data_IF_363450513622
#
_entry.id   IF_363450513622
#
_cell.length_a   1.000
_cell.length_b   1.000
_cell.length_c   1.000
_cell.angle_alpha   90.00
_cell.angle_beta   90.00
_cell.angle_gamma   90.00
#
_symmetry.space_group_name_H-M   'P 1'
#
loop_
_entity.id
_entity.type
_entity.pdbx_description
1 polymer ?
#
# COMPACT_ATOMS: atom_id res chain seq x y z
N UNK A 1 -34.94 5.16 -38.90
CA UNK A 1 -35.07 3.81 -39.28
C UNK A 1 -36.00 3.01 -38.49
N UNK A 2 -36.93 1.92 -39.29
CA UNK A 2 -37.87 1.78 -38.65
C UNK A 2 -37.95 0.75 -37.24
N UNK A 3 -38.73 0.86 -36.33
CA UNK A 3 -38.74 -0.04 -35.33
C UNK A 3 -39.37 -1.23 -35.65
N UNK A 4 -40.02 -1.39 -36.33
CA UNK A 4 -41.03 -2.65 -36.60
C UNK A 4 -40.63 -3.94 -37.57
N UNK A 5 -39.10 -4.15 -37.98
CA UNK A 5 -38.93 -5.40 -38.36
C UNK A 5 -38.42 -6.10 -37.09
N UNK A 6 -39.24 -7.49 -37.16
CA UNK A 6 -38.62 -8.70 -35.97
C UNK A 6 -37.11 -8.51 -36.43
N UNK A 7 -36.47 -8.52 -35.51
CA UNK A 7 -34.90 -8.91 -35.73
C UNK A 7 -34.72 -10.14 -35.95
N UNK A 8 -34.80 -10.22 -37.23
CA UNK A 8 -34.34 -11.46 -37.85
C UNK A 8 -33.50 -13.11 -37.29
N UNK A 9 -32.35 -12.42 -36.26
CA UNK A 9 -31.82 -12.85 -35.46
C UNK A 9 -32.41 -13.21 -34.37
N UNK A 10 -33.43 -12.53 -34.04
CA UNK A 10 -34.22 -13.15 -32.37
C UNK A 10 -35.62 -14.18 -33.03
N UNK A 11 -35.78 -14.29 -34.01
CA UNK A 11 -36.90 -15.54 -34.75
C UNK A 11 -35.26 -16.38 -34.41
N UNK A 12 -34.23 -16.81 -34.59
CA UNK A 12 -33.36 -18.08 -34.15
C UNK A 12 -34.12 -19.19 -33.63
N UNK A 13 -33.83 -20.24 -33.75
CA UNK A 13 -34.15 -21.45 -32.59
C UNK A 13 -32.95 -20.64 -31.77
N UNK A 14 -33.29 -20.60 -30.38
CA UNK A 14 -32.71 -20.60 -28.67
C UNK A 14 -31.27 -21.45 -28.98
N UNK A 15 -31.50 -22.47 -29.14
CA UNK A 15 -29.67 -23.69 -29.03
C UNK A 15 -28.99 -23.22 -30.31
N UNK A 16 -29.28 -22.30 -31.48
CA UNK A 16 -28.61 -21.65 -32.69
C UNK A 16 -28.01 -20.60 -32.23
N UNK A 17 -29.18 -19.68 -31.35
CA UNK A 17 -28.36 -18.24 -30.84
C UNK A 17 -27.38 -18.81 -30.26
N UNK A 18 -27.60 -19.57 -28.94
CA UNK A 18 -26.84 -20.05 -27.80
C UNK A 18 -24.89 -20.42 -28.67
N UNK A 19 -25.38 -21.60 -29.53
CA UNK A 19 -24.45 -21.77 -30.39
C UNK A 19 -23.48 -20.78 -30.98
N UNK A 20 -24.11 -19.48 -31.58
CA UNK A 20 -23.19 -18.67 -32.12
C UNK A 20 -22.69 -18.09 -30.84
N UNK A 21 -23.42 -17.45 -29.99
CA UNK A 21 -23.01 -16.88 -28.97
C UNK A 21 -21.80 -16.95 -28.33
N UNK A 22 -22.03 -18.67 -27.87
CA UNK A 22 -20.84 -19.38 -27.58
C UNK A 22 -19.09 -19.19 -28.35
N UNK A 23 -19.37 -18.85 -29.64
CA UNK A 23 -18.39 -18.59 -30.70
C UNK A 23 -17.77 -17.45 -30.70
N UNK A 24 -18.60 -16.51 -30.18
CA UNK A 24 -18.41 -15.37 -30.55
C UNK A 24 -17.11 -14.32 -29.23
N UNK A 25 -16.41 -13.64 -29.78
CA UNK A 25 -14.94 -12.89 -29.01
C UNK A 25 -15.75 -12.11 -27.79
N UNK A 26 -15.08 -11.79 -26.08
CA UNK A 26 -15.67 -10.97 -25.70
C UNK A 26 -15.70 -9.75 -25.58
N UNK A 27 -15.29 -9.26 -26.75
CA UNK A 27 -15.06 -8.09 -27.56
C UNK A 27 -16.52 -7.53 -28.13
N UNK A 28 -17.46 -8.52 -28.69
CA UNK A 28 -18.55 -8.63 -29.78
C UNK A 28 -19.46 -9.19 -28.60
N UNK A 29 -19.63 -9.83 -27.73
CA UNK A 29 -20.11 -10.03 -26.64
C UNK A 29 -21.01 -8.88 -25.96
N UNK A 30 -20.15 -8.11 -25.58
CA UNK A 30 -19.87 -6.80 -25.26
C UNK A 30 -20.44 -6.02 -25.63
N UNK A 31 -20.78 -5.96 -26.89
CA UNK A 31 -21.54 -5.02 -28.16
C UNK A 31 -23.08 -5.67 -28.39
N UNK A 32 -22.76 -6.85 -28.49
CA UNK A 32 -24.17 -7.91 -27.96
C UNK A 32 -24.93 -6.93 -27.23
N UNK A 33 -24.38 -7.51 -25.75
CA UNK A 33 -25.09 -7.39 -24.63
C UNK A 33 -25.86 -5.48 -24.59
N UNK A 34 -25.47 -4.66 -25.29
CA UNK A 34 -25.82 -2.99 -25.63
C UNK A 34 -27.05 -3.69 -26.00
N UNK A 35 -27.28 -4.36 -27.17
CA UNK A 35 -28.56 -3.91 -27.91
C UNK A 35 -29.50 -4.32 -27.70
N UNK A 36 -30.09 -5.26 -26.55
CA UNK A 36 -31.09 -5.40 -26.37
C UNK A 36 -31.26 -6.05 -25.25
N UNK A 37 -31.97 -6.02 -23.78
CA UNK A 37 -32.16 -6.89 -22.62
C UNK A 37 -32.45 -8.50 -23.03
N UNK A 38 -32.99 -8.76 -23.80
CA UNK A 38 -33.11 -10.43 -24.93
C UNK A 38 -31.61 -10.54 -24.73
N UNK A 39 -30.45 -9.75 -25.56
CA UNK A 39 -29.15 -10.19 -25.60
C UNK A 39 -28.17 -9.83 -24.71
N UNK A 40 -28.62 -9.32 -23.73
CA UNK A 40 -28.07 -9.18 -22.66
C UNK A 40 -28.31 -10.20 -21.62
N UNK A 41 -29.12 -10.63 -21.38
CA UNK A 41 -29.79 -12.08 -20.57
C UNK A 41 -28.69 -12.63 -21.11
N UNK A 42 -28.81 -13.35 -22.66
CA UNK A 42 -27.45 -14.41 -23.38
C UNK A 42 -26.37 -14.19 -23.34
N UNK A 43 -26.04 -12.95 -23.52
CA UNK A 43 -24.45 -12.69 -24.32
C UNK A 43 -23.48 -12.12 -22.57
N UNK A 44 -24.23 -11.78 -21.82
CA UNK A 44 -23.64 -11.38 -20.36
C UNK A 44 -22.72 -12.74 -19.75
N UNK A 45 -23.68 -13.93 -19.20
CA UNK A 45 -23.03 -14.79 -18.94
C UNK A 45 -22.15 -15.79 -19.57
N UNK A 46 -22.48 -15.74 -21.12
CA UNK A 46 -21.23 -16.49 -21.88
C UNK A 46 -19.45 -15.28 -21.92
N UNK A 47 -20.00 -13.84 -21.88
CA UNK A 47 -18.77 -12.96 -21.73
C UNK A 47 -18.06 -13.12 -19.95
N UNK A 48 -19.00 -13.07 -19.29
CA UNK A 48 -17.95 -13.32 -17.65
C UNK A 48 -17.43 -14.47 -17.45
N UNK A 49 -18.05 -15.73 -18.20
CA UNK A 49 -17.44 -17.01 -17.84
C UNK A 49 -16.26 -17.10 -19.27
N UNK A 50 -16.20 -16.66 -20.22
CA UNK A 50 -14.89 -16.32 -20.99
C UNK A 50 -13.78 -14.88 -20.57
N UNK A 51 -14.37 -13.99 -19.75
CA UNK A 51 -13.64 -13.17 -19.19
C UNK A 51 -12.81 -14.12 -17.92
N UNK A 52 -13.13 -14.95 -17.38
CA UNK A 52 -13.13 -15.36 -16.10
C UNK A 52 -11.62 -16.18 -16.22
N UNK A 53 -12.11 -17.01 -17.76
CA UNK A 53 -10.45 -18.05 -18.13
C UNK A 53 -9.68 -17.10 -19.10
N UNK A 54 -10.10 -15.76 -19.14
CA UNK A 54 -8.91 -14.98 -20.01
C UNK A 54 -7.50 -14.59 -18.95
N UNK A 55 -6.72 -14.27 -19.51
CA UNK A 55 -5.20 -14.17 -18.79
C UNK A 55 -5.02 -12.84 -19.48
N UNK A 56 -5.20 -11.56 -18.90
CA UNK A 56 -5.91 -11.53 -17.73
C UNK A 56 -7.19 -11.19 -18.13
N UNK A 57 -7.98 -11.49 -16.65
CA UNK A 57 -9.81 -11.20 -17.07
C UNK A 57 -9.63 -9.23 -16.51
N UNK A 58 -10.44 -8.81 -17.65
CA UNK A 58 -10.37 -7.37 -17.78
C UNK A 58 -11.50 -7.03 -17.09
N UNK A 59 -12.56 -7.88 -16.72
CA UNK A 59 -13.62 -7.28 -16.05
C UNK A 59 -13.45 -7.04 -14.19
N UNK A 60 -12.63 -7.52 -14.10
CA UNK A 60 -12.28 -7.73 -12.18
C UNK A 60 -11.27 -6.27 -12.19
N UNK A 61 -10.06 -6.35 -13.70
CA UNK A 61 -9.19 -5.46 -13.09
C UNK A 61 -9.57 -4.04 -13.83
N UNK A 62 -10.30 -3.75 -14.39
CA UNK A 62 -11.06 -2.71 -15.05
C UNK A 62 -11.83 -2.22 -13.57
N UNK A 63 -12.98 -3.31 -13.24
CA UNK A 63 -13.30 -2.29 -12.16
C UNK A 63 -12.62 -2.26 -10.65
N UNK A 64 -11.73 -2.31 -10.69
CA UNK A 64 -10.47 -1.98 -9.42
C UNK A 64 -9.99 -1.15 -10.21
N UNK A 65 -9.42 -0.55 -11.10
CA UNK A 65 -8.56 0.19 -12.01
C UNK A 65 -9.25 1.39 -11.66
N UNK A 66 -10.81 1.49 -12.45
CA UNK A 66 -11.54 2.55 -12.80
C UNK A 66 -11.92 3.51 -11.47
N UNK A 67 -11.96 4.78 -12.41
CA UNK A 67 -12.13 6.19 -11.03
C UNK A 67 -13.45 6.04 -10.64
N UNK A 68 -13.68 6.24 -9.45
CA UNK A 68 -14.92 5.79 -9.01
C UNK A 68 -16.00 6.99 -8.63
N UNK A 69 -16.53 7.75 -9.99
CA UNK A 69 -18.00 8.93 -10.27
C UNK A 69 -18.61 7.99 -9.60
N UNK A 70 -20.03 9.01 -9.37
CA UNK A 70 -20.95 8.76 -8.63
C UNK A 70 -21.63 7.51 -9.63
N UNK A 71 -21.72 7.49 -11.07
CA UNK A 71 -22.43 6.94 -12.00
C UNK A 71 -21.94 4.95 -12.26
N UNK A 72 -20.21 5.46 -12.35
CA UNK A 72 -19.48 4.34 -12.07
C UNK A 72 -19.51 3.31 -10.76
N UNK A 73 -19.34 4.12 -9.75
CA UNK A 73 -19.70 2.89 -8.39
C UNK A 73 -20.54 2.00 -8.50
N UNK A 74 -21.60 2.35 -9.31
CA UNK A 74 -23.06 1.36 -9.42
C UNK A 74 -22.74 0.19 -10.33
N UNK A 75 -22.09 0.64 -11.46
CA UNK A 75 -21.53 -0.35 -12.76
C UNK A 75 -20.08 -1.28 -12.01
N UNK A 76 -19.20 -0.87 -11.05
CA UNK A 76 -18.12 -1.70 -10.33
C UNK A 76 -18.63 -2.74 -9.73
N UNK A 77 -19.89 -2.48 -8.84
CA UNK A 77 -20.40 -2.86 -8.29
C UNK A 77 -21.26 -4.07 -8.63
N UNK A 78 -22.02 -3.93 -9.66
CA UNK A 78 -22.39 -5.44 -10.88
C UNK A 78 -21.92 -5.93 -11.62
N UNK A 79 -20.36 -5.28 -11.93
CA UNK A 79 -19.34 -5.84 -12.61
C UNK A 79 -18.34 -7.19 -11.90
N UNK A 80 -18.26 -6.17 -10.48
CA UNK A 80 -17.86 -7.40 -9.87
C UNK A 80 -18.99 -8.41 -9.22
N UNK A 81 -20.11 -8.19 -8.80
CA UNK A 81 -21.08 -9.78 -8.79
C UNK A 81 -21.33 -10.34 -10.14
N UNK A 82 -20.78 -9.79 -11.09
CA UNK A 82 -20.98 -10.88 -12.23
C UNK A 82 -19.78 -11.51 -12.47
N UNK A 83 -18.56 -10.85 -12.67
CA UNK A 83 -17.58 -11.54 -12.70
C UNK A 83 -17.36 -12.48 -11.05
N UNK A 84 -17.69 -12.82 -10.06
CA UNK A 84 -17.59 -13.39 -9.58
C UNK A 84 -18.59 -14.86 -9.80
N UNK A 85 -19.49 -14.41 -9.45
CA UNK A 85 -21.25 -15.40 -10.51
C UNK A 85 -20.59 -16.12 -11.39
N UNK A 86 -19.97 -15.81 -11.87
CA UNK A 86 -19.27 -16.82 -13.54
C UNK A 86 -17.87 -16.96 -13.51
N UNK A 87 -17.81 -16.94 -12.33
CA UNK A 87 -16.18 -17.64 -11.76
C UNK A 87 -15.01 -17.00 -11.89
N UNK A 88 -15.11 -15.37 -11.54
CA UNK A 88 -13.95 -14.90 -11.55
C UNK A 88 -13.41 -14.76 -10.22
N UNK A 89 -12.13 -15.15 -10.16
CA UNK A 89 -11.62 -15.14 -9.24
C UNK A 89 -10.40 -13.56 -8.44
N UNK A 90 -11.44 -13.16 -7.55
CA UNK A 90 -10.60 -12.29 -6.40
C UNK A 90 -9.39 -12.16 -6.40
N UNK A 91 -8.94 -13.30 -6.01
CA UNK A 91 -7.37 -13.62 -5.01
C UNK A 91 -6.39 -13.89 -6.10
N UNK A 92 -6.59 -14.02 -7.68
CA UNK A 92 -5.77 -14.33 -8.62
C UNK A 92 -4.75 -13.38 -8.59
N UNK A 93 -3.63 -13.62 -8.58
CA UNK A 93 -2.42 -13.16 -8.53
C UNK A 93 -2.01 -13.08 -10.15
N UNK A 94 -1.78 -11.46 -10.34
CA UNK A 94 -1.13 -11.04 -11.78
C UNK A 94 0.23 -10.84 -11.78
N UNK A 95 0.96 -10.91 -12.92
CA UNK A 95 2.47 -10.70 -12.76
C UNK A 95 2.26 -8.95 -13.50
N UNK A 96 3.24 -8.29 -13.35
CA UNK A 96 3.49 -6.98 -13.44
C UNK A 96 4.97 -6.79 -14.31
N UNK A 97 5.27 -6.69 -15.23
CA UNK A 97 6.77 -6.38 -15.47
C UNK A 97 7.23 -4.97 -15.48
N UNK A 98 7.98 -4.41 -15.00
CA UNK A 98 8.59 -3.35 -14.56
C UNK A 98 10.31 -3.23 -14.71
N UNK A 99 10.76 -3.22 -15.62
CA UNK A 99 11.95 -2.99 -16.33
C UNK A 99 12.96 -3.94 -15.41
N UNK A 100 12.45 -4.98 -16.23
CA UNK A 100 13.48 -6.42 -16.21
C UNK A 100 12.57 -7.33 -15.14
N UNK A 101 12.06 -6.67 -13.99
CA UNK A 101 11.51 -7.88 -12.70
C UNK A 101 10.06 -7.79 -12.87
N UNK A 102 9.63 -9.08 -12.28
CA UNK A 102 8.40 -9.47 -12.38
C UNK A 102 7.86 -9.53 -10.98
N UNK A 103 6.79 -7.70 -10.59
CA UNK A 103 6.05 -7.77 -9.91
C UNK A 103 4.44 -8.46 -9.74
N UNK A 104 4.12 -9.09 -8.91
CA UNK A 104 2.72 -9.66 -8.32
C UNK A 104 2.20 -8.98 -7.65
N UNK A 105 0.79 -8.53 -8.22
CA UNK A 105 -0.40 -7.71 -7.92
C UNK A 105 -2.07 -8.75 -7.94
N UNK A 106 -2.45 -8.30 -7.01
CA UNK A 106 -4.10 -8.91 -6.83
C UNK A 106 -5.26 -7.31 -7.17
N UNK A 107 -6.23 -8.23 -7.83
CA UNK A 107 -6.78 -6.75 -7.81
C UNK A 107 -7.66 -5.93 -6.59
N UNK A 108 -7.87 -6.85 -5.21
CA UNK A 108 -7.85 -5.85 -4.30
C UNK A 108 -6.39 -4.83 -4.10
N UNK A 109 -5.24 -5.05 -4.40
CA UNK A 109 -3.64 -4.09 -4.69
C UNK A 109 -4.25 -3.26 -5.65
N UNK A 110 -4.31 -3.78 -6.78
CA UNK A 110 -4.80 -2.57 -7.80
C UNK A 110 -5.43 -1.64 -7.61
N UNK A 111 -7.11 -1.79 -6.71
CA UNK A 111 -8.08 -1.38 -5.96
C UNK A 111 -7.36 -0.23 -5.14
N UNK A 112 -6.63 -0.67 -4.08
CA UNK A 112 -6.03 0.26 -3.07
C UNK A 112 -5.14 1.28 -3.55
N UNK A 113 -4.48 1.00 -4.31
CA UNK A 113 -3.36 1.44 -5.11
C UNK A 113 -3.95 2.98 -5.65
N UNK A 114 -5.15 2.56 -6.36
CA UNK A 114 -5.48 3.67 -7.51
C UNK A 114 -6.58 4.29 -5.94
N UNK A 115 -6.66 3.99 -4.79
CA UNK A 115 -7.57 5.04 -4.10
C UNK A 115 -8.86 4.57 -4.20
N UNK A 116 -9.46 3.22 -5.24
CA UNK A 116 -11.22 2.99 -5.18
C UNK A 116 -11.57 2.55 -4.76
N UNK A 117 -11.84 3.28 -3.35
CA UNK A 117 -12.89 2.81 -2.22
C UNK A 117 -13.94 1.89 -2.55
N UNK A 118 -14.64 1.64 -3.95
CA UNK A 118 -15.81 1.31 -4.39
C UNK A 118 -16.06 -0.42 -4.84
N UNK A 119 -14.64 -0.37 -5.01
CA UNK A 119 -13.83 -1.36 -5.59
C UNK A 119 -13.34 -1.87 -4.56
N UNK A 120 -12.47 -1.61 -3.55
CA UNK A 120 -12.00 -2.51 -2.77
C UNK A 120 -12.91 -2.64 -1.34
N UNK A 121 -14.19 -1.93 -1.22
CA UNK A 121 -14.55 -2.50 0.12
C UNK A 121 -15.70 -3.73 -0.63
N UNK A 122 -16.24 -3.71 -2.24
CA UNK A 122 -16.65 -4.67 -2.51
C UNK A 122 -15.65 -6.20 -2.99
N UNK A 123 -14.55 -6.22 -3.24
CA UNK A 123 -13.82 -6.91 -3.64
C UNK A 123 -13.51 -7.56 -1.84
N UNK A 124 -13.25 -6.99 -1.55
CA UNK A 124 -12.84 -7.58 0.63
C UNK A 124 -14.63 -8.12 1.04
N UNK A 125 -15.61 -7.70 0.60
CA UNK A 125 -16.74 -8.40 0.68
C UNK A 125 -17.08 -9.58 -0.10
N UNK A 126 -16.30 -9.39 -1.43
CA UNK A 126 -16.39 -11.09 -2.04
C UNK A 126 -15.56 -12.22 -1.54
N UNK A 127 -14.79 -11.73 -0.50
CA UNK A 127 -14.26 -12.61 -0.02
C UNK A 127 -12.36 -12.83 -0.93
N UNK A 128 -11.78 -11.58 -0.70
CA UNK A 128 -10.67 -11.00 -1.33
C UNK A 128 -9.91 -10.90 -0.22
N UNK A 129 -8.28 -11.66 -0.16
CA UNK A 129 -8.14 -11.88 0.84
C UNK A 129 -6.99 -10.13 0.83
N UNK A 130 -6.98 -9.43 1.79
CA UNK A 130 -6.40 -8.47 2.57
C UNK A 130 -4.65 -8.71 2.54
N UNK A 131 -4.54 -9.84 2.86
CA UNK A 131 -3.05 -10.69 3.27
C UNK A 131 -2.78 -11.54 1.34
N UNK A 132 -3.10 -11.26 0.42
CA UNK A 132 -2.91 -11.91 -0.93
C UNK A 132 -1.25 -11.54 -1.57
N UNK A 133 -0.52 -12.16 -1.87
CA UNK A 133 0.53 -12.43 -1.88
C UNK A 133 0.84 -11.12 -2.97
N UNK A 134 1.41 -10.04 -3.22
CA UNK A 134 2.01 -8.91 -4.25
C UNK A 134 3.36 -8.67 -3.98
N UNK A 135 4.06 -9.41 -4.82
CA UNK A 135 5.57 -9.50 -5.21
C UNK A 135 5.78 -8.15 -5.59
N UNK A 136 7.03 -7.73 -4.59
CA UNK A 136 7.78 -6.29 -5.31
C UNK A 136 7.31 -5.03 -5.53
N UNK A 137 5.93 -4.56 -5.36
CA UNK A 137 5.02 -3.33 -5.89
C UNK A 137 5.73 -1.98 -5.02
N UNK A 138 7.08 -2.34 -4.14
CA UNK A 138 7.40 -1.22 -3.75
C UNK A 138 8.45 -1.03 -3.94
N UNK A 139 9.44 -1.62 -4.50
CA UNK A 139 11.22 -1.74 -4.92
C UNK A 139 11.40 -0.33 -5.21
N UNK A 140 10.78 0.22 -6.11
CA UNK A 140 11.85 1.32 -6.71
C UNK A 140 10.59 2.89 -6.61
N UNK A 141 10.26 3.27 -5.65
CA UNK A 141 10.05 4.30 -4.81
C UNK A 141 10.77 4.51 -3.61
N UNK A 142 11.43 3.54 -2.23
CA UNK A 142 11.94 3.82 -1.53
C UNK A 142 13.25 2.92 -1.26
N UNK A 143 13.78 1.63 -1.83
CA UNK A 143 15.01 0.87 -1.89
C UNK A 143 15.55 0.64 -2.93
N UNK A 144 16.73 0.50 -2.47
CA UNK A 144 18.56 -0.13 -2.90
C UNK A 144 18.26 -0.96 -3.07
N UNK A 145 19.04 -1.75 -4.56
CA UNK A 145 18.99 -3.46 -4.25
C UNK A 145 19.90 -4.01 -3.44
N UNK A 146 20.08 -3.57 -2.54
CA UNK A 146 22.15 -4.08 -2.06
C UNK A 146 21.85 -4.94 -1.05
N UNK A 147 20.58 -5.17 -0.23
CA UNK A 147 20.39 -6.15 1.12
C UNK A 147 18.82 -6.56 0.65
N UNK A 148 19.02 -7.93 -0.02
CA UNK A 148 18.20 -9.04 0.23
C UNK A 148 18.94 -10.25 1.01
N UNK A 149 17.85 -10.50 2.47
CA UNK A 149 18.10 -11.01 3.06
C UNK A 149 17.07 -12.63 3.03
N UNK A 150 17.60 -13.80 3.17
CA UNK A 150 17.40 -14.99 2.79
C UNK A 150 15.58 -15.29 3.11
N UNK A 151 15.25 -14.58 3.80
CA UNK A 151 13.88 -14.97 5.02
C UNK A 151 12.51 -14.49 4.39
N UNK A 152 11.56 -15.91 4.54
CA UNK A 152 10.41 -15.63 4.15
C UNK A 152 9.80 -14.95 3.66
N UNK A 153 9.04 -14.79 1.87
CA UNK A 153 9.13 -13.76 1.45
C UNK A 153 7.84 -12.71 2.11
N UNK A 154 7.80 -11.68 2.78
CA UNK A 154 6.85 -10.92 3.33
C UNK A 154 5.90 -10.13 2.15
N UNK A 155 4.77 -10.54 2.99
CA UNK A 155 3.25 -10.25 2.23
C UNK A 155 2.99 -9.05 1.76
N UNK A 156 3.37 -8.42 1.06
CA UNK A 156 3.06 -7.03 0.41
C UNK A 156 1.00 -6.85 1.14
N UNK A 157 0.21 -6.55 2.29
CA UNK A 157 -1.00 -6.73 2.30
C UNK A 157 -1.36 -5.46 1.77
N UNK A 158 -2.81 -4.91 2.12
CA UNK A 158 -3.32 -3.93 1.73
C UNK A 158 -3.24 -2.70 2.90
N UNK A 159 -2.86 -2.77 3.99
CA UNK A 159 -2.89 -1.78 4.43
C UNK A 159 -1.11 -0.54 4.26
N UNK A 160 -0.41 -2.25 3.86
CA UNK A 160 0.97 -1.46 3.58
C UNK A 160 0.75 -0.71 2.04
N UNK A 161 -0.17 -1.32 1.24
CA UNK A 161 -0.42 -0.09 -0.01
C UNK A 161 -1.00 1.37 0.03
N UNK A 162 -1.67 1.20 1.23
CA UNK A 162 -2.43 2.13 1.86
C UNK A 162 -1.30 3.21 2.40
N UNK A 163 -0.64 2.71 3.31
CA UNK A 163 0.47 3.60 4.01
C UNK A 163 1.47 4.27 3.09
N UNK A 164 1.42 3.65 1.74
CA UNK A 164 2.34 4.26 0.67
C UNK A 164 2.35 5.27 -0.41
N UNK A 165 0.52 5.78 -0.19
CA UNK A 165 -0.20 6.54 -0.85
C UNK A 165 0.65 7.80 0.06
N UNK A 166 -0.09 9.29 -1.01
CA UNK A 166 0.36 10.60 -0.34
C UNK A 166 -0.65 10.82 0.60
N UNK A 167 -0.13 11.75 1.61
CA UNK A 167 -1.02 12.22 2.59
C UNK A 167 -2.54 12.81 2.09
N UNK A 168 -2.15 13.70 0.66
CA UNK A 168 -3.18 14.34 0.43
C UNK A 168 -4.50 13.38 0.01
N UNK A 169 -4.13 12.31 0.06
CA UNK A 169 -5.08 11.40 -0.45
C UNK A 169 -6.21 10.75 1.20
N UNK A 170 -5.65 11.09 2.30
CA UNK A 170 -6.16 10.45 3.06
C UNK A 170 -7.10 11.72 3.58
N UNK A 171 -6.15 13.03 3.27
CA UNK A 171 -7.06 14.28 4.02
C UNK A 171 -8.25 14.50 3.26
N UNK A 172 -7.99 13.95 1.96
CA UNK A 172 -9.59 14.35 1.01
C UNK A 172 -10.67 13.36 1.45
N UNK A 173 -9.91 11.69 2.01
CA UNK A 173 -10.79 10.82 2.16
C UNK A 173 -10.42 10.11 3.18
N UNK A 174 -11.06 10.36 4.40
CA UNK A 174 -11.09 10.13 5.86
C UNK A 174 -11.44 8.26 5.62
N UNK A 175 -12.40 7.98 4.54
CA UNK A 175 -12.77 6.23 4.67
C UNK A 175 -12.07 5.48 4.28
N UNK A 176 -10.37 5.86 3.99
CA UNK A 176 -9.23 4.92 3.54
C UNK A 176 -8.95 4.33 5.16
N UNK A 177 -8.50 5.33 6.47
CA UNK A 177 -8.50 5.06 7.41
C UNK A 177 -9.30 4.44 8.28
N UNK A 178 -10.35 4.19 7.89
CA UNK A 178 -11.10 2.72 8.07
C UNK A 178 -11.28 1.37 7.84
N UNK A 179 -9.77 1.09 6.93
CA UNK A 179 -8.97 -0.15 6.69
C UNK A 179 -8.24 -0.35 7.85
N UNK A 180 -7.42 0.49 8.33
CA UNK A 180 -7.30 -0.09 9.42
C UNK A 180 -7.82 -0.26 10.46
N UNK A 181 -8.91 0.42 10.92
CA UNK A 181 -9.80 -0.30 12.35
C UNK A 181 -10.21 -1.22 12.22
N UNK A 182 -11.04 -2.23 10.69
CA UNK A 182 -11.77 -3.05 10.62
C UNK A 182 -10.58 -4.43 10.41
N UNK A 183 -9.10 -4.03 9.82
CA UNK A 183 -7.79 -4.65 9.64
C UNK A 183 -6.94 -4.57 10.78
N UNK A 184 -6.91 -4.59 12.13
CA UNK A 184 -6.02 -4.88 13.22
C UNK A 184 -4.75 -5.88 13.11
N UNK A 185 -5.21 -7.40 12.56
CA UNK A 185 -4.33 -8.10 12.46
C UNK A 185 -3.59 -8.14 11.47
N UNK A 186 -3.74 -6.90 10.72
CA UNK A 186 -2.54 -6.96 9.86
C UNK A 186 -1.56 -5.22 9.40
N UNK A 187 -1.82 -4.91 11.03
CA UNK A 187 -1.42 -3.79 11.46
C UNK A 187 0.25 -3.66 11.51
N UNK A 188 0.73 -4.81 11.97
CA UNK A 188 2.41 -4.85 12.41
C UNK A 188 2.89 -5.97 11.79
N UNK A 189 2.03 -6.65 10.47
CA UNK A 189 2.67 -7.58 9.77
C UNK A 189 4.03 -6.76 8.92
N UNK A 190 4.91 -7.28 8.95
CA UNK A 190 5.83 -6.46 7.76
C UNK A 190 5.95 -7.30 6.62
N UNK A 191 6.46 -6.27 5.94
CA UNK A 191 7.42 -6.53 4.66
C UNK A 191 8.37 -7.28 4.08
N UNK A 192 8.84 -7.62 3.49
CA UNK A 192 10.49 -8.00 3.02
C UNK A 192 11.20 -6.62 3.39
N UNK A 193 12.07 -7.06 4.05
CA UNK A 193 13.12 -5.93 5.19
C UNK A 193 12.43 -5.60 6.68
N UNK A 194 11.39 -5.99 6.94
CA UNK A 194 10.93 -6.30 7.95
C UNK A 194 10.01 -4.52 8.46
N UNK A 195 9.53 -4.58 7.29
CA UNK A 195 8.75 -2.51 7.26
C UNK A 195 6.79 -3.15 7.39
N UNK A 196 6.97 -2.29 8.36
CA UNK A 196 5.61 -2.61 8.72
C UNK A 196 4.82 -1.73 8.12
N UNK A 197 3.10 -1.49 8.07
CA UNK A 197 2.94 -0.21 8.03
C UNK A 197 2.61 1.08 8.37
N UNK A 198 3.71 1.05 9.53
CA UNK A 198 4.24 1.93 9.93
C UNK A 198 5.50 2.44 9.73
N UNK A 199 6.14 2.11 9.13
CA UNK A 199 7.26 2.46 8.77
C UNK A 199 6.88 2.89 7.40
N UNK A 200 6.41 2.51 6.54
CA UNK A 200 6.01 3.04 5.49
C UNK A 200 5.02 4.72 5.30
N UNK A 201 4.49 5.06 7.08
CA UNK A 201 3.88 5.66 7.06
C UNK A 201 4.80 7.05 7.31
N UNK A 202 5.58 6.76 8.02
CA UNK A 202 7.38 7.61 8.28
C UNK A 202 7.52 7.58 7.30
N UNK A 203 8.27 7.12 6.39
CA UNK A 203 8.97 7.34 5.10
C UNK A 203 7.85 8.32 3.99
N UNK A 204 6.90 8.57 4.29
CA UNK A 204 6.13 9.11 3.55
C UNK A 204 5.75 10.64 4.66
N UNK A 205 6.24 11.07 5.26
CA UNK A 205 5.59 11.83 6.62
C UNK A 205 4.57 11.83 6.80
N UNK A 206 3.58 11.13 6.73
CA UNK A 206 2.26 11.02 6.68
C UNK A 206 1.23 11.22 8.03
N UNK A 207 1.76 12.08 9.47
CA UNK A 207 1.38 12.01 10.11
C UNK A 207 -0.03 11.44 10.89
N UNK A 208 -1.09 12.26 9.94
CA UNK A 208 -2.25 11.58 10.25
C UNK A 208 -2.80 9.97 10.06
N UNK A 209 -1.91 9.60 9.43
CA UNK A 209 -1.83 7.87 9.51
C UNK A 209 -1.00 6.91 10.37
N UNK A 210 -0.03 7.91 10.99
CA UNK A 210 1.13 7.59 12.25
C UNK A 210 0.23 7.50 13.14
N UNK A 211 -0.60 8.17 13.57
CA UNK A 211 -1.71 8.41 14.55
C UNK A 211 -2.64 7.92 14.38
N UNK A 212 -3.18 6.96 13.23
CA UNK A 212 -4.02 6.20 13.31
C UNK A 212 -3.80 4.76 13.74
N UNK A 213 -3.10 4.55 12.72
CA UNK A 213 -1.97 3.25 12.56
C UNK A 213 -1.47 2.83 14.34
N UNK A 214 -1.03 4.04 15.14
CA UNK A 214 -0.59 4.13 16.85
C UNK A 214 -2.05 3.33 17.29
N UNK A 215 -2.87 4.27 16.90
CA UNK A 215 -3.89 4.19 17.90
C UNK A 215 -4.92 2.69 17.81
N UNK A 216 -4.94 1.56 16.76
CA UNK A 216 -5.28 0.68 16.51
C UNK A 216 -4.30 -0.54 16.70
N UNK A 217 -3.42 -0.18 17.46
CA UNK A 217 -2.21 -0.98 18.00
C UNK A 217 -0.83 -1.32 17.38
N UNK A 218 -0.12 -0.40 16.65
CA UNK A 218 0.71 -0.48 15.40
C UNK A 218 2.11 -0.14 17.18
N UNK A 219 3.04 -1.42 16.59
CA UNK A 219 3.95 -1.41 17.62
C UNK A 219 5.08 -0.28 16.90
N UNK A 220 5.32 0.46 17.79
CA UNK A 220 6.32 1.64 17.65
C UNK A 220 7.87 1.08 18.06
N UNK A 221 7.50 0.10 18.82
CA UNK A 221 9.10 -0.69 19.16
C UNK A 221 9.67 -1.72 18.01
N UNK A 222 9.09 -1.78 16.84
CA UNK A 222 9.37 -2.66 15.92
C UNK A 222 10.20 -2.43 15.01
N UNK A 223 11.55 -3.27 14.73
CA UNK A 223 12.57 -2.93 13.82
C UNK A 223 12.72 -3.61 12.34
N UNK A 224 13.39 -2.63 11.95
CA UNK A 224 13.41 -3.27 10.52
C UNK A 224 14.47 -3.90 10.05
N UNK A 225 14.96 -4.44 9.04
CA UNK A 225 15.86 -5.66 8.90
C UNK A 225 17.28 -4.38 8.88
N UNK A 226 17.41 -3.22 9.37
CA UNK A 226 18.51 -2.96 9.58
C UNK A 226 18.83 -2.55 11.21
N UNK A 227 17.88 -2.72 12.08
CA UNK A 227 17.56 -2.81 13.75
C UNK A 227 17.45 -1.52 13.74
N UNK A 228 16.78 -0.60 13.10
CA UNK A 228 16.22 0.66 13.52
C UNK A 228 15.05 0.89 13.70
N UNK A 229 14.67 0.94 14.52
CA UNK A 229 13.16 1.42 15.86
C UNK A 229 12.46 2.62 14.79
N UNK A 230 11.16 3.07 14.70
CA UNK A 230 10.34 3.89 14.32
C UNK A 230 10.94 4.71 14.26
N UNK A 231 11.20 5.21 15.74
CA UNK A 231 11.32 6.26 15.98
C UNK A 231 13.12 6.70 15.15
N UNK A 232 14.12 5.89 15.33
CA UNK A 232 15.13 6.06 14.48
C UNK A 232 15.04 6.32 12.97
N UNK A 233 14.35 5.98 12.43
CA UNK A 233 13.86 6.10 10.91
C UNK A 233 13.08 6.93 10.76
N UNK A 234 12.48 7.86 11.77
CA UNK A 234 11.62 8.67 11.34
C UNK A 234 12.68 10.41 12.02
N UNK A 235 13.79 9.39 12.66
CA UNK A 235 15.21 10.84 12.30
C UNK A 235 15.92 10.81 11.69
N UNK A 236 16.59 9.57 11.24
CA UNK A 236 16.85 9.63 9.43
C UNK A 236 16.61 10.24 8.70
N UNK A 237 14.93 9.89 8.60
CA UNK A 237 14.12 10.63 7.38
C UNK A 237 14.05 12.08 7.52
N UNK A 238 14.02 12.60 8.87
CA UNK A 238 14.39 14.16 9.38
C UNK A 238 16.07 14.80 8.52
N UNK A 239 16.90 13.91 8.65
CA UNK A 239 17.80 14.46 8.39
C UNK A 239 18.50 14.11 6.87
N UNK A 240 17.90 13.26 6.82
CA UNK A 240 17.97 13.21 4.87
C UNK A 240 17.15 14.22 3.88
N UNK A 241 16.47 15.15 4.49
CA UNK A 241 15.38 15.60 3.87
C UNK A 241 16.25 17.30 3.51
N UNK A 242 15.85 17.24 2.02
CA UNK A 242 16.36 19.42 2.20
C UNK A 242 15.57 20.00 2.77
N UNK A 243 14.00 19.14 2.04
CA UNK A 243 13.03 20.79 2.62
C UNK A 243 13.24 20.91 3.99
N UNK A 244 12.62 22.05 4.50
CA UNK A 244 12.59 22.87 5.36
C UNK A 244 11.24 22.13 6.40
N UNK A 245 10.52 22.52 5.43
CA UNK A 245 8.60 22.07 5.53
C UNK A 245 8.91 20.35 6.01
N UNK A 246 9.47 20.15 5.14
CA UNK A 246 9.36 18.25 5.20
C UNK A 246 9.83 18.12 6.88
N UNK A 247 11.15 18.73 7.12
CA UNK A 247 11.97 18.44 8.32
C UNK A 247 10.67 19.16 9.51
N UNK A 248 10.22 19.96 9.43
CA UNK A 248 8.94 20.51 10.27
C UNK A 248 7.97 19.08 10.70
N UNK A 249 7.67 18.70 9.91
CA UNK A 249 6.52 17.87 9.35
C UNK A 249 7.27 16.20 10.61
N UNK A 250 8.78 16.50 9.81
CA UNK A 250 9.17 15.25 11.07
C UNK A 250 9.68 15.08 11.87
N UNK A 251 9.70 16.58 12.95
CA UNK A 251 9.92 17.17 14.09
C UNK A 251 8.47 17.10 14.90
N UNK A 252 7.18 17.24 14.03
CA UNK A 252 6.56 17.13 14.68
C UNK A 252 6.02 15.50 14.97
N UNK A 253 6.34 14.49 14.12
CA UNK A 253 6.44 12.99 14.32
C UNK A 253 7.12 12.76 15.51
N UNK A 254 8.58 13.34 15.10
CA UNK A 254 9.18 12.95 16.30
C UNK A 254 8.46 12.82 17.91
N UNK A 255 8.22 14.40 17.73
CA UNK A 255 7.84 14.63 19.29
C UNK A 255 6.42 14.26 19.73
N UNK A 256 5.05 14.10 18.58
CA UNK A 256 4.21 13.20 18.59
C UNK A 256 4.57 11.57 19.02
N UNK A 257 5.69 10.78 19.13
CA UNK A 257 6.14 9.57 18.74
C UNK A 257 6.30 9.17 20.70
N UNK A 258 6.98 10.23 20.69
CA UNK A 258 7.96 10.55 22.16
C UNK A 258 7.13 10.78 23.55
N UNK A 259 6.32 12.16 22.63
CA UNK A 259 5.43 12.76 23.99
C UNK A 259 3.82 11.64 24.47
N UNK A 260 4.00 11.46 22.93
CA UNK A 260 2.38 10.95 22.73
C UNK A 260 2.01 9.31 22.70
N UNK A 261 3.40 8.49 22.21
CA UNK A 261 3.21 7.41 22.08
C UNK A 261 4.04 6.37 23.06
N UNK A 262 5.39 7.53 23.85
CA UNK A 262 6.45 7.22 24.62
C UNK A 262 7.02 6.06 23.98
N UNK A 263 7.88 6.47 22.90
CA UNK A 263 8.89 5.67 22.31
C UNK A 263 9.64 5.56 22.85
N UNK A 264 10.90 4.25 22.74
CA UNK A 264 11.82 4.43 23.86
C UNK A 264 13.03 5.09 23.19
N UNK A 265 13.93 5.66 23.76
CA UNK A 265 14.65 6.75 23.63
C UNK A 265 15.92 5.99 23.55
N UNK A 266 16.06 5.20 24.49
CA UNK A 266 16.93 4.35 24.83
C UNK A 266 16.96 2.88 25.63
N UNK A 267 17.60 2.19 26.06
CA UNK A 267 17.75 0.60 26.81
C UNK A 267 16.81 0.02 26.03
N UNK A 268 17.43 0.08 24.30
CA UNK A 268 16.69 -0.93 23.69
C UNK A 268 16.76 -2.58 23.96
N UNK A 269 16.24 -3.08 25.04
CA UNK A 269 16.87 -4.20 25.09
C UNK A 269 16.38 -5.57 24.29
N UNK A 270 16.48 -4.94 23.13
CA UNK A 270 16.11 -6.30 21.51
C UNK A 270 17.99 -5.86 21.31
N UNK A 271 18.23 -7.21 20.99
CA UNK A 271 19.05 -8.02 20.42
C UNK A 271 19.25 -7.50 18.84
N UNK A 272 18.28 -7.03 18.13
CA UNK A 272 18.01 -6.45 17.11
C UNK A 272 18.61 -5.37 16.53
N UNK A 273 18.19 -4.59 17.60
CA UNK A 273 18.31 -2.77 17.94
C UNK A 273 20.24 -2.87 17.49
N UNK A 274 20.45 -2.14 16.26
CA UNK A 274 21.85 -2.39 16.36
C UNK A 274 22.71 -0.84 16.28
N UNK A 275 21.57 0.02 17.04
CA UNK A 275 22.16 1.73 16.73
C UNK A 275 21.34 2.16 17.71
N UNK A 276 21.80 2.79 18.99
CA UNK A 276 21.10 4.70 19.62
C UNK A 276 20.64 5.47 18.95
N UNK A 277 19.31 6.12 18.94
CA UNK A 277 19.15 7.27 18.41
C UNK A 277 20.15 7.93 18.50
N UNK A 278 20.51 8.48 18.94
CA UNK A 278 21.67 9.41 18.64
C UNK A 278 22.92 8.88 18.13
N UNK A 279 23.40 8.39 18.27
CA UNK A 279 24.25 7.05 16.63
C UNK A 279 23.58 7.41 15.26
N UNK A 280 22.28 7.47 15.34
CA UNK A 280 21.47 7.12 13.96
C UNK A 280 21.81 8.96 13.71
N UNK A 281 21.50 9.86 14.46
CA UNK A 281 22.01 11.19 13.73
C UNK A 281 23.38 11.77 13.38
N UNK A 282 24.28 10.77 13.94
CA UNK A 282 25.62 11.15 14.07
C UNK A 282 26.09 10.44 12.61
N UNK A 283 25.82 9.51 12.28
CA UNK A 283 26.09 8.43 10.97
C UNK A 283 25.33 9.36 10.07
N UNK A 284 24.44 9.83 9.87
CA UNK A 284 23.84 10.67 8.55
C UNK A 284 24.42 11.71 8.37
N UNK A 285 24.93 12.64 9.70
CA UNK A 285 25.57 13.89 9.17
C UNK A 285 26.92 13.21 7.86
N UNK A 286 27.12 14.48 6.81
CA UNK A 286 28.07 14.27 5.89
C UNK A 286 29.29 14.31 6.69
N UNK A 287 30.52 13.91 5.88
CA UNK A 287 31.84 14.60 6.42
C UNK A 287 32.69 14.82 5.08
N UNK A 288 32.84 16.31 5.00
CA UNK A 288 32.63 17.38 6.10
C UNK A 288 31.74 18.02 5.98
N UNK A 289 31.26 18.78 6.74
CA UNK A 289 29.50 19.36 7.10
C UNK A 289 29.47 20.43 6.46
N UNK A 290 29.07 20.46 5.10
CA UNK A 290 28.22 21.21 4.45
C UNK A 290 27.99 23.07 4.83
N UNK A 291 28.57 23.93 4.31
CA UNK A 291 28.60 25.37 4.40
C UNK A 291 26.82 26.02 5.10
N UNK A 292 26.04 25.34 4.11
CA UNK A 292 24.75 25.70 3.62
C UNK A 292 23.59 24.85 5.01
N UNK A 293 24.20 24.14 5.75
CA UNK A 293 23.63 23.19 6.52
C UNK A 293 23.09 23.83 8.09
N UNK A 294 22.93 24.89 7.97
CA UNK A 294 22.84 26.18 9.25
C UNK A 294 21.63 25.74 9.64
N UNK A 295 20.67 25.81 8.97
CA UNK A 295 19.40 25.52 9.58
C UNK A 295 18.63 23.60 9.78
N UNK A 296 19.74 22.78 9.10
CA UNK A 296 19.66 21.08 9.33
C UNK A 296 20.21 21.26 10.89
N UNK A 297 21.32 21.90 10.90
CA UNK A 297 22.33 21.52 12.30
C UNK A 297 21.52 22.14 13.24
N UNK A 298 20.69 23.16 13.48
CA UNK A 298 19.47 23.64 14.22
C UNK A 298 18.71 22.57 14.58
N UNK A 299 18.11 21.87 13.87
CA UNK A 299 17.03 20.66 13.61
C UNK A 299 17.29 19.80 14.31
N UNK A 300 18.58 19.45 14.03
CA UNK A 300 19.32 18.42 14.32
C UNK A 300 19.31 18.89 16.28
N UNK A 301 20.06 19.61 16.22
CA UNK A 301 20.22 20.02 17.70
C UNK A 301 18.77 19.90 18.80
N UNK A 302 18.17 20.14 18.34
CA UNK A 302 16.42 20.60 18.67
C UNK A 302 15.77 19.27 19.17
N UNK A 303 16.19 18.46 17.95
CA UNK A 303 15.86 16.38 17.96
C UNK A 303 16.62 16.22 19.39
N UNK A 304 18.23 16.48 19.37
CA UNK A 304 19.41 15.60 20.33
C UNK A 304 18.61 16.54 21.80
N UNK A 305 18.15 17.48 21.74
CA UNK A 305 18.12 18.38 23.48
C UNK A 305 16.57 17.71 23.70
N UNK A 306 15.57 17.68 22.57
CA UNK A 306 14.31 16.33 22.77
C UNK A 306 14.95 15.03 23.25
N UNK A 307 15.53 14.36 22.80
CA UNK A 307 15.90 13.09 23.37
C UNK A 307 16.77 12.96 24.63
N UNK A 308 17.48 13.86 24.80
CA UNK A 308 18.14 14.06 26.00
C UNK A 308 17.25 14.29 27.11
N UNK A 309 16.33 15.15 26.80
CA UNK A 309 15.12 15.73 28.08
C UNK A 309 14.54 14.69 28.42
N UNK A 310 14.14 13.45 27.51
CA UNK A 310 13.39 12.46 27.81
C UNK A 310 13.95 11.09 28.23
N UNK A 311 15.73 10.83 28.61
CA UNK A 311 16.15 10.30 28.99
C UNK A 311 16.96 9.57 28.11
N UNK A 312 17.65 9.95 27.06
CA UNK A 312 18.69 9.05 25.88
C UNK A 312 19.73 9.60 26.67
N UNK A 313 20.68 8.42 26.81
CA UNK A 313 22.14 8.60 27.45
C UNK A 313 23.14 8.53 25.96
N UNK A 314 23.62 9.88 26.28
CA UNK A 314 24.87 9.96 25.34
C UNK A 314 26.18 8.68 25.40
N UNK A 315 25.90 8.14 26.64
CA UNK A 315 27.09 7.11 26.92
C UNK A 315 26.67 5.84 26.45
N UNK A 316 25.37 5.51 26.16
CA UNK A 316 24.39 4.49 25.83
C UNK A 316 25.41 3.43 24.67
N UNK A 317 26.17 2.50 24.96
CA UNK A 317 26.59 1.63 23.94
C UNK A 317 25.53 0.70 23.38
N UNK A 318 25.54 1.03 21.73
CA UNK A 318 25.04 -0.10 21.10
C UNK A 318 24.93 -1.35 21.05
N UNK A 319 24.41 -2.02 20.41
CA UNK A 319 24.41 -3.34 20.30
C UNK A 319 25.66 -3.43 19.57
N UNK A 320 25.95 -2.56 18.44
CA UNK A 320 27.25 -2.90 17.92
C UNK A 320 29.02 -2.45 18.60
N UNK A 321 28.64 -2.06 19.56
CA UNK A 321 29.88 -1.90 20.82
C UNK A 321 30.21 -0.26 20.09
N UNK A 322 29.26 0.54 20.09
CA UNK A 322 29.93 1.86 19.63
C UNK A 322 29.09 3.09 21.02
N UNK A 323 29.67 4.16 21.19
CA UNK A 323 28.76 4.83 22.01
C UNK A 323 29.02 5.91 20.98
N UNK A 324 27.95 7.11 20.80
CA UNK A 324 27.78 8.43 20.44
C UNK A 324 28.86 9.17 20.01
N UNK A 325 30.00 8.71 20.78
CA UNK A 325 31.79 9.88 20.74
C UNK A 325 32.39 8.73 20.02
N UNK A 326 32.18 7.45 20.22
CA UNK A 326 32.88 6.37 18.53
C UNK A 326 32.99 6.72 17.45
N UNK A 327 31.77 7.63 16.86
CA UNK A 327 31.21 8.34 15.57
C UNK A 327 31.26 9.72 15.41
N UNK A 328 31.51 10.11 16.28
CA UNK A 328 32.05 11.62 15.91
C UNK A 328 33.34 11.84 15.69
#
# INVERSE_FOLDING_TARGET
>A
KDRTKPDQLSNIQIEIQRNIIQRLSVYTLGRLAMVSRFYYGLATPVQYKKDACDEPPRAILWAASCTATPDTKKIIKKVLDLAVVYGGNVNRIYPLIVSDKIATYTPLHLAAAKGNKTAAKKLLKLGADPNALGWEFFRDTLFSPSMASPVDPGTINLLHILSALPKEKFTKDASLLLYFRNLPQLINIPIMAGLTPLFLSIHRGNDILLKEIMTNGGNIEDVNYIGRTPLMQAIVCCCMKEDPEVRICYKGIISNMIECFNAKVGNLGDADVMETPLICIIKELPTPLPTDWKHRIQDIKEIIDLLLKHGADINEVSNAGFTMLHVL
#
